data_IF_901881927956
#
_entry.id   IF_901881927956
#
_cell.length_a   1.000
_cell.length_b   1.000
_cell.length_c   1.000
_cell.angle_alpha   90.00
_cell.angle_beta   90.00
_cell.angle_gamma   90.00
#
_symmetry.space_group_name_H-M   'P 1'
#
loop_
_entity.id
_entity.type
_entity.pdbx_description
1 polymer ?
#
# COMPACT_ATOMS: atom_id res chain seq x y z
N UNK A 1 5.38 -45.97 41.19
CA UNK A 1 4.89 -45.14 41.68
C UNK A 1 4.54 -43.95 40.84
N UNK A 2 3.06 -43.34 40.98
CA UNK A 2 2.16 -43.20 41.22
C UNK A 2 2.42 -41.20 41.53
N UNK A 3 1.39 -40.92 41.00
CA UNK A 3 0.99 -39.17 40.84
C UNK A 3 1.17 -38.39 42.04
N UNK A 4 1.70 -37.20 42.81
CA UNK A 4 1.50 -36.29 43.38
C UNK A 4 -0.01 -35.71 42.96
N UNK A 5 -0.62 -35.98 44.20
CA UNK A 5 -1.72 -34.36 44.88
C UNK A 5 -1.73 -33.75 45.28
N UNK A 6 -1.77 -32.68 45.63
CA UNK A 6 -3.02 -32.34 46.42
C UNK A 6 -3.10 -30.50 46.80
N UNK A 7 -3.95 -30.34 46.60
CA UNK A 7 -4.93 -29.33 46.95
C UNK A 7 -4.10 -27.88 47.50
N UNK A 8 -4.20 -26.53 47.02
CA UNK A 8 -4.60 -25.14 47.93
C UNK A 8 -5.74 -24.28 47.51
N UNK A 9 -6.86 -24.85 48.06
CA UNK A 9 -7.42 -23.73 48.98
C UNK A 9 -7.52 -22.07 48.66
N UNK A 10 -9.16 -21.77 49.19
CA UNK A 10 -9.69 -20.40 49.18
C UNK A 10 -10.82 -20.51 47.78
N UNK A 11 -12.37 -20.27 48.29
CA UNK A 11 -13.10 -19.74 49.56
C UNK A 11 -12.95 -18.14 49.31
N UNK A 12 -14.03 -17.42 48.95
CA UNK A 12 -15.24 -17.46 49.40
C UNK A 12 -16.23 -16.34 48.88
N UNK A 13 -17.68 -16.62 48.41
CA UNK A 13 -18.91 -15.79 49.68
C UNK A 13 -19.70 -15.87 48.64
N UNK A 14 -21.63 -16.03 49.01
CA UNK A 14 -22.90 -15.99 48.68
C UNK A 14 -23.15 -14.64 47.51
N UNK A 15 -24.90 -13.97 47.41
CA UNK A 15 -25.80 -14.78 48.04
C UNK A 15 -26.57 -14.07 46.70
N UNK A 16 -27.98 -14.15 46.08
CA UNK A 16 -29.35 -14.71 46.66
C UNK A 16 -30.10 -16.12 45.71
N UNK A 17 -30.89 -16.61 46.04
CA UNK A 17 -32.59 -15.96 47.27
C UNK A 17 -33.37 -15.60 46.17
N UNK A 18 -35.38 -15.55 45.96
CA UNK A 18 -35.91 -16.67 46.69
C UNK A 18 -37.15 -16.72 45.96
N UNK A 19 -38.35 -17.60 46.10
CA UNK A 19 -39.90 -17.58 45.63
C UNK A 19 -40.04 -17.76 44.30
N UNK A 20 -41.30 -18.33 44.01
CA UNK A 20 -42.60 -18.90 44.89
C UNK A 20 -43.99 -17.94 44.33
N UNK A 21 -45.17 -18.87 44.22
CA UNK A 21 -45.51 -19.95 44.75
C UNK A 21 -47.49 -19.94 44.08
N UNK A 22 -47.46 -20.87 43.55
CA UNK A 22 -48.72 -21.80 43.63
C UNK A 22 -49.91 -21.47 42.91
N UNK A 23 -51.02 -22.24 42.41
CA UNK A 23 -52.34 -21.76 41.51
C UNK A 23 -53.22 -23.27 41.48
N UNK A 24 -54.16 -23.33 42.06
CA UNK A 24 -54.77 -24.54 41.74
C UNK A 24 -56.19 -24.14 40.83
N UNK A 25 -57.40 -24.54 40.75
CA UNK A 25 -57.56 -26.22 40.36
C UNK A 25 -58.37 -26.66 39.56
N UNK A 26 -59.36 -27.74 40.63
CA UNK A 26 -60.51 -28.05 39.81
C UNK A 26 -60.78 -28.93 38.21
N UNK A 27 -61.40 -29.84 38.20
CA UNK A 27 -61.62 -30.18 36.99
C UNK A 27 -63.57 -30.59 36.53
N UNK A 28 -64.05 -30.61 35.44
CA UNK A 28 -65.45 -31.70 35.26
C UNK A 28 -64.85 -31.90 33.52
N UNK A 29 -65.66 -33.21 33.56
CA UNK A 29 -65.78 -34.16 32.08
C UNK A 29 -66.45 -34.03 30.70
N UNK A 30 -66.15 -33.85 29.77
CA UNK A 30 -67.24 -33.93 29.02
C UNK A 30 -65.97 -34.28 27.28
N UNK A 31 -67.03 -35.69 27.28
CA UNK A 31 -66.64 -35.86 26.15
C UNK A 31 -66.74 -35.41 24.24
N UNK A 32 -65.46 -35.21 23.67
CA UNK A 32 -65.76 -35.02 22.19
C UNK A 32 -64.94 -35.08 21.54
N UNK A 33 -64.54 -36.07 20.53
CA UNK A 33 -63.70 -36.32 19.83
C UNK A 33 -63.55 -35.32 18.48
N UNK A 34 -61.69 -34.95 18.88
CA UNK A 34 -61.73 -33.51 17.59
C UNK A 34 -60.38 -33.40 17.28
N UNK A 35 -60.10 -34.40 16.18
CA UNK A 35 -58.44 -34.55 15.90
C UNK A 35 -58.26 -33.16 15.54
N UNK A 36 -57.32 -32.38 16.65
CA UNK A 36 -56.75 -31.22 16.84
C UNK A 36 -55.10 -31.76 15.95
N UNK A 37 -54.77 -31.14 14.49
CA UNK A 37 -53.65 -31.93 13.92
C UNK A 37 -52.52 -30.73 14.71
N UNK A 38 -52.23 -31.03 15.89
CA UNK A 38 -50.73 -30.76 16.62
C UNK A 38 -49.42 -30.42 15.66
N UNK A 39 -49.18 -30.01 14.86
CA UNK A 39 -48.55 -29.40 13.83
C UNK A 39 -47.68 -28.04 14.54
N UNK A 40 -46.84 -28.52 15.46
CA UNK A 40 -45.75 -27.43 16.27
C UNK A 40 -44.65 -27.54 14.76
N UNK A 41 -45.12 -25.95 14.19
CA UNK A 41 -44.13 -25.45 13.12
C UNK A 41 -42.50 -25.72 13.43
N UNK A 42 -41.87 -26.25 12.89
CA UNK A 42 -40.16 -26.29 13.78
C UNK A 42 -39.89 -24.75 13.44
N UNK A 43 -39.35 -24.33 14.46
CA UNK A 43 -38.20 -23.45 14.19
C UNK A 43 -37.62 -22.81 12.96
N UNK A 44 -38.33 -22.06 11.59
CA UNK A 44 -37.39 -21.74 10.79
C UNK A 44 -36.06 -21.48 11.27
N UNK A 45 -35.19 -21.59 10.24
CA UNK A 45 -33.56 -21.61 10.33
C UNK A 45 -33.10 -19.98 10.73
N UNK A 46 -32.82 -19.97 11.97
CA UNK A 46 -32.24 -18.84 12.50
C UNK A 46 -31.49 -17.62 11.60
N UNK A 47 -32.35 -16.45 11.39
CA UNK A 47 -31.85 -15.79 10.44
C UNK A 47 -30.55 -14.85 11.37
N UNK A 48 -29.41 -14.90 10.90
CA UNK A 48 -27.86 -14.64 11.26
C UNK A 48 -27.95 -13.11 10.40
N UNK A 49 -28.82 -11.67 11.08
CA UNK A 49 -28.56 -10.70 10.58
C UNK A 49 -27.17 -10.12 9.82
N UNK A 50 -26.94 -9.65 8.75
CA UNK A 50 -25.36 -9.21 8.49
C UNK A 50 -24.78 -8.42 9.33
N UNK A 51 -23.55 -8.62 9.95
CA UNK A 51 -22.72 -8.24 10.36
C UNK A 51 -22.29 -6.71 9.66
N UNK A 52 -22.53 -5.41 9.96
CA UNK A 52 -22.41 -4.10 9.83
C UNK A 52 -21.30 -4.04 10.61
N UNK A 53 -19.99 -3.40 9.71
CA UNK A 53 -19.20 -3.70 10.82
C UNK A 53 -19.20 -1.77 11.44
N UNK A 54 -18.37 -1.64 12.37
CA UNK A 54 -18.36 -0.51 13.18
C UNK A 54 -17.66 0.59 12.78
N UNK A 55 -16.92 0.58 11.66
CA UNK A 55 -16.30 1.95 10.73
C UNK A 55 -17.66 2.04 10.11
N UNK A 56 -18.36 1.04 9.17
CA UNK A 56 -19.14 1.68 8.51
C UNK A 56 -20.29 2.21 9.58
N UNK A 57 -20.86 1.76 10.09
CA UNK A 57 -21.56 2.32 11.13
C UNK A 57 -21.50 4.19 11.78
N UNK A 58 -20.05 4.13 11.63
CA UNK A 58 -19.37 5.75 11.86
C UNK A 58 -19.53 6.52 10.43
N UNK A 59 -18.96 5.49 9.59
CA UNK A 59 -19.33 6.53 8.24
C UNK A 59 -20.61 7.02 7.84
N UNK A 60 -21.46 5.96 8.11
CA UNK A 60 -23.60 6.16 8.21
C UNK A 60 -23.39 6.67 8.89
N UNK A 61 -23.15 7.29 10.39
CA UNK A 61 -23.75 8.28 11.28
C UNK A 61 -22.93 9.90 10.87
N UNK A 62 -22.04 10.16 10.48
CA UNK A 62 -20.87 10.45 10.09
C UNK A 62 -21.84 11.75 8.90
N UNK A 63 -22.57 11.08 7.39
CA UNK A 63 -23.42 11.25 6.45
C UNK A 63 -24.23 11.58 6.57
N UNK A 64 -25.11 10.90 7.78
CA UNK A 64 -26.65 11.23 8.58
C UNK A 64 -26.55 12.74 9.04
N UNK A 65 -25.60 12.92 10.03
CA UNK A 65 -24.91 14.14 10.77
C UNK A 65 -24.81 15.43 9.67
N UNK A 66 -24.14 15.00 8.63
CA UNK A 66 -23.69 16.29 7.57
C UNK A 66 -25.29 16.38 6.91
N UNK A 67 -26.24 15.45 6.86
CA UNK A 67 -27.49 15.78 5.54
C UNK A 67 -27.92 16.64 6.33
N UNK A 68 -28.74 16.47 7.60
CA UNK A 68 -29.16 17.11 8.62
C UNK A 68 -28.90 18.86 8.76
N UNK A 69 -27.41 19.28 8.22
CA UNK A 69 -26.50 20.28 8.00
C UNK A 69 -26.98 21.14 6.98
N UNK A 70 -27.65 20.14 5.87
CA UNK A 70 -28.20 20.99 4.52
C UNK A 70 -30.02 21.41 4.10
N UNK A 71 -30.63 21.63 4.44
CA UNK A 71 -31.96 21.85 4.92
C UNK A 71 -32.19 21.95 3.06
N UNK A 72 -31.67 22.14 2.23
CA UNK A 72 -32.27 22.18 1.15
C UNK A 72 -31.38 22.14 -0.01
N UNK A 73 -31.60 21.63 -1.56
CA UNK A 73 -31.20 20.95 -2.98
C UNK A 73 -31.04 20.01 -3.17
N UNK A 74 -31.25 18.98 -2.81
CA UNK A 74 -30.61 17.39 -2.85
C UNK A 74 -31.43 16.53 -3.14
N UNK A 75 -32.23 16.76 -3.78
CA UNK A 75 -33.72 15.54 -4.35
C UNK A 75 -32.90 14.31 -4.16
N UNK A 76 -31.85 13.19 -4.78
CA UNK A 76 -30.87 12.80 -3.84
C UNK A 76 -30.64 12.73 -2.58
N UNK A 77 -30.70 11.35 -1.44
CA UNK A 77 -30.37 11.64 -0.48
C UNK A 77 -28.93 11.03 -0.69
N UNK A 78 -27.70 11.00 0.74
CA UNK A 78 -26.87 10.78 0.69
C UNK A 78 -26.60 9.48 0.44
N UNK A 79 -25.57 9.22 -0.60
CA UNK A 79 -25.10 7.62 -0.91
C UNK A 79 -23.34 7.15 -0.09
N UNK A 80 -23.15 5.93 0.18
CA UNK A 80 -22.54 5.99 0.67
C UNK A 80 -21.85 4.11 -0.30
N UNK A 81 -20.47 3.87 0.15
CA UNK A 81 -19.92 2.98 -0.93
C UNK A 81 -19.45 1.90 0.34
N UNK A 82 -20.22 0.83 -0.16
CA UNK A 82 -19.68 -0.67 0.95
C UNK A 82 -19.32 -1.81 0.14
N UNK A 83 -18.66 -2.46 1.19
CA UNK A 83 -17.95 -4.12 0.68
C UNK A 83 -19.04 -4.94 1.48
N UNK A 84 -19.80 -5.27 0.13
CA UNK A 84 -21.13 -6.34 0.44
C UNK A 84 -20.26 -7.47 0.38
N UNK A 85 -20.11 -8.67 1.34
CA UNK A 85 -19.48 -10.39 1.53
C UNK A 85 -20.92 -10.89 1.84
N UNK A 86 -21.35 -11.79 0.25
CA UNK A 86 -22.68 -12.57 0.13
C UNK A 86 -22.60 -14.15 0.26
N UNK A 87 -23.37 -14.79 0.52
CA UNK A 87 -23.21 -16.38 -0.13
C UNK A 87 -23.94 -16.87 -0.99
N UNK A 88 -24.54 -16.04 -1.85
CA UNK A 88 -24.78 -15.98 -2.80
C UNK A 88 -24.91 -14.60 -3.56
N UNK A 89 -24.98 -14.24 -5.55
CA UNK A 89 -24.81 -13.34 -5.88
C UNK A 89 -26.03 -12.51 -5.38
N UNK A 90 -25.80 -11.11 -5.06
CA UNK A 90 -27.06 -10.33 -4.52
C UNK A 90 -26.68 -9.02 -5.42
N UNK A 91 -25.92 -8.64 -6.65
CA UNK A 91 -25.97 -7.59 -7.62
C UNK A 91 -27.36 -7.44 -8.06
N UNK A 92 -27.97 -7.72 -8.18
CA UNK A 92 -29.84 -7.36 -8.69
C UNK A 92 -30.74 -7.07 -7.46
N UNK A 93 -30.41 -7.30 -6.21
CA UNK A 93 -31.33 -7.05 -4.92
C UNK A 93 -30.41 -5.64 -4.53
N UNK A 94 -28.78 -5.10 -5.32
CA UNK A 94 -28.05 -4.22 -4.87
C UNK A 94 -29.05 -2.90 -5.86
N UNK A 95 -28.85 -3.26 -7.04
CA UNK A 95 -29.78 -2.23 -8.11
C UNK A 95 -31.19 -2.38 -8.26
N UNK A 96 -32.35 -2.93 -7.64
CA UNK A 96 -33.16 -2.51 -6.70
C UNK A 96 -33.24 -2.01 -5.79
N UNK A 97 -32.38 -2.01 -4.98
CA UNK A 97 -32.09 -1.08 -3.65
C UNK A 97 -31.53 0.53 -4.51
N UNK A 98 -31.96 0.76 -5.77
CA UNK A 98 -31.11 2.03 -6.34
C UNK A 98 -29.38 1.86 -6.05
N UNK A 99 -28.85 0.84 -6.06
CA UNK A 99 -27.50 1.04 -5.83
C UNK A 99 -26.65 0.64 -7.55
N UNK A 100 -25.65 0.94 -7.25
CA UNK A 100 -24.49 0.90 -8.28
C UNK A 100 -23.27 -0.01 -8.11
N UNK A 101 -23.27 -1.44 -9.20
CA UNK A 101 -21.92 -1.50 -8.65
C UNK A 101 -20.68 -1.15 -9.04
N UNK A 102 -19.51 -1.23 -8.12
CA UNK A 102 -18.39 -0.73 -8.51
C UNK A 102 -17.08 -2.00 -8.98
N UNK A 103 -17.66 -3.12 -8.07
CA UNK A 103 -16.97 -4.25 -8.91
C UNK A 103 -17.31 -5.31 -8.07
N UNK A 104 -17.77 -6.67 -8.93
CA UNK A 104 -18.02 -7.89 -8.37
C UNK A 104 -17.17 -8.99 -8.61
N UNK A 105 -16.76 -9.21 -7.31
CA UNK A 105 -16.13 -10.64 -7.18
C UNK A 105 -16.68 -11.72 -7.33
N UNK A 106 -17.26 -12.53 -8.05
CA UNK A 106 -17.87 -13.78 -8.49
C UNK A 106 -19.02 -13.66 -7.40
N UNK A 107 -19.82 -12.83 -7.72
CA UNK A 107 -20.83 -13.18 -6.62
C UNK A 107 -21.05 -13.17 -4.88
N UNK A 108 -19.63 -12.64 -4.65
CA UNK A 108 -19.16 -13.19 -3.10
C UNK A 108 -18.95 -12.37 -2.33
N UNK A 109 -18.19 -11.24 -2.82
CA UNK A 109 -17.17 -9.94 -2.58
C UNK A 109 -17.71 -8.81 -3.62
N UNK A 110 -19.03 -7.76 -3.35
CA UNK A 110 -19.43 -7.06 -3.82
C UNK A 110 -18.86 -5.30 -3.35
N UNK A 111 -18.46 -4.69 -4.13
CA UNK A 111 -18.13 -3.19 -4.02
C UNK A 111 -19.45 -2.28 -4.37
N UNK A 112 -20.17 -1.72 -3.85
CA UNK A 112 -21.58 -1.02 -4.37
C UNK A 112 -21.59 0.44 -3.64
N UNK A 113 -22.03 1.62 -3.93
CA UNK A 113 -22.05 2.47 -4.11
C UNK A 113 -24.11 2.47 -3.89
N UNK A 114 -24.90 2.94 -3.21
CA UNK A 114 -26.17 2.73 -2.60
C UNK A 114 -26.52 3.94 -1.80
N UNK A 115 -27.13 4.37 -2.04
CA UNK A 115 -28.57 5.53 -1.11
C UNK A 115 -28.03 5.01 0.45
N UNK A 116 -27.54 5.80 1.30
CA UNK A 116 -27.36 5.53 2.97
C UNK A 116 -28.50 5.20 3.58
N UNK A 117 -30.09 5.31 3.06
CA UNK A 117 -31.12 4.69 3.31
C UNK A 117 -31.14 3.37 3.64
N UNK A 118 -30.61 3.02 2.49
CA UNK A 118 -30.92 1.35 2.04
C UNK A 118 -29.41 0.52 2.30
N UNK A 119 -28.58 0.79 3.11
CA UNK A 119 -27.65 0.04 3.69
C UNK A 119 -28.58 -0.95 4.81
N UNK A 120 -29.40 -0.63 5.55
CA UNK A 120 -30.15 -1.55 6.00
C UNK A 120 -31.30 -2.15 5.66
N UNK A 121 -31.20 -2.03 4.52
CA UNK A 121 -32.74 -2.95 3.58
C UNK A 121 -31.51 -4.20 2.78
N UNK A 122 -30.30 -3.87 2.34
CA UNK A 122 -29.36 -4.92 2.24
C UNK A 122 -28.54 -5.43 3.20
N UNK A 123 -29.05 -5.06 4.50
CA UNK A 123 -27.79 -5.87 5.68
C UNK A 123 -29.55 -6.81 5.83
N UNK A 124 -30.99 -6.80 5.99
CA UNK A 124 -31.86 -7.56 5.47
C UNK A 124 -32.14 -8.61 4.95
N UNK A 125 -31.22 -8.70 3.80
CA UNK A 125 -30.51 -9.50 2.54
C UNK A 125 -30.18 -11.02 3.30
N UNK A 126 -31.42 -12.00 3.27
CA UNK A 126 -30.56 -13.27 3.51
C UNK A 126 -29.36 -13.35 3.35
N UNK A 127 -29.10 -13.16 1.92
CA UNK A 127 -27.83 -13.70 1.43
C UNK A 127 -26.15 -13.23 1.63
N UNK A 128 -26.46 -11.64 2.42
CA UNK A 128 -25.55 -10.79 2.93
C UNK A 128 -25.33 -11.18 4.62
N UNK A 129 -23.81 -12.13 3.83
CA UNK A 129 -23.32 -11.83 5.39
C UNK A 129 -22.79 -10.71 6.30
N UNK A 130 -22.06 -10.15 5.80
CA UNK A 130 -21.43 -8.90 6.21
C UNK A 130 -21.23 -7.68 5.37
N UNK A 131 -21.31 -6.62 6.01
CA UNK A 131 -21.36 -5.12 5.50
C UNK A 131 -20.07 -4.25 6.16
N UNK A 132 -19.08 -4.06 5.04
CA UNK A 132 -17.86 -3.38 5.43
C UNK A 132 -17.78 -1.74 5.03
N UNK A 133 -16.85 -0.81 5.76
CA UNK A 133 -16.39 0.17 5.29
C UNK A 133 -16.20 0.14 3.80
N UNK A 134 -15.92 1.03 2.96
CA UNK A 134 -15.35 1.34 1.56
C UNK A 134 -14.06 2.35 2.50
N UNK A 135 -12.85 1.79 2.49
CA UNK A 135 -11.74 2.34 3.08
C UNK A 135 -10.43 3.24 2.29
N UNK A 136 -10.00 4.13 2.46
CA UNK A 136 -9.15 4.44 1.72
C UNK A 136 -7.81 3.39 2.32
N UNK A 137 -7.08 3.19 2.01
CA UNK A 137 -5.51 2.53 1.27
C UNK A 137 -5.20 3.73 1.59
N UNK A 138 -3.64 3.47 2.27
CA UNK A 138 -2.65 4.65 1.86
C UNK A 138 -1.22 4.26 1.68
N UNK A 139 -0.13 4.64 0.97
CA UNK A 139 0.99 4.16 0.63
C UNK A 139 1.91 4.35 2.09
N UNK A 140 3.01 2.90 1.97
CA UNK A 140 3.81 3.41 4.21
C UNK A 140 5.17 2.73 3.21
N UNK A 141 5.80 3.39 3.54
CA UNK A 141 7.26 3.29 3.36
C UNK A 141 8.10 3.63 4.33
N UNK A 142 7.77 4.62 5.43
CA UNK A 142 8.29 4.84 6.72
C UNK A 142 9.03 4.06 7.38
N UNK A 143 8.74 2.78 7.43
CA UNK A 143 8.66 1.90 7.96
C UNK A 143 10.47 1.01 8.05
N UNK A 144 10.43 0.62 6.21
CA UNK A 144 12.30 -0.13 5.42
C UNK A 144 12.95 0.58 5.72
N UNK A 145 13.30 2.25 6.10
CA UNK A 145 14.70 2.91 6.64
C UNK A 145 14.74 2.02 8.43
N UNK A 146 13.88 1.75 8.86
CA UNK A 146 13.92 1.17 10.78
C UNK A 146 14.09 -0.33 10.68
N UNK A 147 13.66 -0.64 9.50
CA UNK A 147 13.40 -2.34 9.28
C UNK A 147 14.73 -2.69 8.57
N UNK A 148 15.61 -2.32 7.98
CA UNK A 148 16.92 -2.71 7.22
C UNK A 148 18.02 -2.29 8.23
N UNK A 149 17.80 -1.64 9.15
CA UNK A 149 18.76 -0.72 10.09
C UNK A 149 19.31 0.10 9.91
N UNK A 150 18.72 0.95 9.03
CA UNK A 150 20.15 2.02 8.12
C UNK A 150 20.92 2.71 9.05
N UNK A 151 20.05 3.24 10.18
CA UNK A 151 20.50 4.02 11.60
C UNK A 151 21.43 3.70 12.21
N UNK A 152 21.75 2.09 12.29
CA UNK A 152 22.40 1.74 13.28
C UNK A 152 23.66 1.96 12.48
N UNK A 153 24.02 1.53 10.45
CA UNK A 153 24.86 1.76 9.88
C UNK A 153 25.07 3.36 9.57
N UNK A 154 24.57 4.14 9.77
CA UNK A 154 24.80 5.73 10.14
C UNK A 154 25.42 6.01 11.45
N UNK A 155 25.51 5.08 12.02
CA UNK A 155 25.93 5.40 13.45
C UNK A 155 27.61 4.76 13.55
N UNK A 156 28.11 3.60 12.70
CA UNK A 156 29.16 3.55 12.48
C UNK A 156 30.17 4.58 11.87
N UNK A 157 31.78 3.95 11.45
CA UNK A 157 32.21 5.31 10.65
C UNK A 157 33.11 4.07 9.75
N UNK A 158 33.88 4.46 8.65
CA UNK A 158 34.70 3.74 7.48
C UNK A 158 36.30 3.90 8.64
N UNK A 159 37.54 3.53 7.45
CA UNK A 159 38.99 3.36 8.16
C UNK A 159 38.97 5.26 8.82
N UNK A 160 38.71 6.10 7.99
CA UNK A 160 38.88 7.64 8.31
C UNK A 160 38.12 8.17 9.28
N UNK A 161 37.13 7.47 9.95
CA UNK A 161 36.42 8.12 11.10
C UNK A 161 35.18 8.95 10.12
N UNK A 162 35.05 8.30 9.14
CA UNK A 162 33.30 9.08 8.42
C UNK A 162 32.49 8.51 8.56
N UNK A 163 31.02 8.82 9.06
CA UNK A 163 29.70 8.27 9.26
C UNK A 163 29.68 8.10 8.04
N UNK A 164 28.82 6.24 8.07
CA UNK A 164 28.65 5.28 6.92
C UNK A 164 27.37 6.18 6.51
N UNK A 165 27.49 6.90 5.66
CA UNK A 165 26.06 7.38 4.41
C UNK A 165 26.25 7.83 3.40
N UNK A 166 27.50 7.28 2.76
CA UNK A 166 27.31 7.11 1.18
C UNK A 166 28.50 8.46 0.97
N UNK A 167 28.70 9.43 1.84
CA UNK A 167 29.83 10.70 1.25
C UNK A 167 30.90 10.25 0.37
N UNK A 168 31.53 10.59 -0.64
CA UNK A 168 32.26 10.17 -1.90
C UNK A 168 32.12 8.59 -2.01
N UNK A 169 30.22 8.53 -1.99
CA UNK A 169 30.31 7.21 -2.70
C UNK A 169 28.83 7.70 -4.14
N UNK A 170 28.90 7.49 -5.71
CA UNK A 170 27.67 7.50 -6.32
C UNK A 170 27.23 6.43 -6.10
N UNK A 171 25.62 7.04 -6.54
CA UNK A 171 24.84 6.00 -7.03
C UNK A 171 24.50 6.28 -8.18
N UNK A 172 24.27 6.06 -9.09
CA UNK A 172 23.87 5.50 -10.65
C UNK A 172 22.58 4.32 -10.15
N UNK A 173 21.35 5.34 -10.80
CA UNK A 173 20.33 4.89 -11.09
C UNK A 173 19.63 4.94 -12.64
N UNK A 174 19.55 3.35 -13.03
CA UNK A 174 18.99 3.19 -14.44
C UNK A 174 17.52 2.98 -14.58
N UNK A 175 16.37 4.38 -14.77
CA UNK A 175 15.39 4.42 -14.67
C UNK A 175 14.65 5.04 -15.42
N UNK A 176 13.03 5.62 -14.83
CA UNK A 176 12.52 6.38 -15.58
C UNK A 176 12.68 8.08 -15.97
N UNK A 177 13.88 8.30 -15.22
CA UNK A 177 14.26 9.63 -14.99
C UNK A 177 14.61 10.14 -13.52
N UNK A 178 14.35 11.64 -13.40
CA UNK A 178 14.36 12.27 -12.23
C UNK A 178 13.81 13.98 -12.13
N UNK A 179 12.94 13.58 -11.02
CA UNK A 179 12.57 15.00 -10.85
C UNK A 179 13.96 15.98 -10.43
N UNK A 180 14.95 16.84 -10.85
CA UNK A 180 15.83 17.04 -10.07
C UNK A 180 15.49 18.57 -9.68
N UNK A 181 14.58 18.83 -9.20
CA UNK A 181 14.10 19.81 -8.56
C UNK A 181 13.71 19.76 -6.91
N UNK A 182 13.47 18.33 -7.24
CA UNK A 182 13.35 17.77 -5.53
C UNK A 182 13.91 18.12 -4.63
N UNK A 183 13.73 18.47 -3.40
CA UNK A 183 14.87 19.49 -2.61
C UNK A 183 15.42 18.61 -1.65
N UNK A 184 15.05 16.66 -2.13
CA UNK A 184 15.91 15.59 -1.19
C UNK A 184 17.06 15.13 -2.03
N UNK A 185 17.33 16.15 -3.43
CA UNK A 185 18.67 15.95 -4.25
C UNK A 185 19.41 16.60 -3.99
N UNK A 186 19.37 17.38 -2.62
CA UNK A 186 19.92 18.88 -3.18
C UNK A 186 20.91 19.20 -1.78
N UNK A 187 21.89 19.71 -2.05
CA UNK A 187 22.78 20.39 -0.95
C UNK A 187 21.86 21.61 0.12
N UNK A 188 22.95 21.63 1.43
CA UNK A 188 22.51 22.60 2.08
C UNK A 188 22.47 23.68 2.13
N UNK A 189 23.32 24.08 0.81
CA UNK A 189 23.56 25.76 0.12
C UNK A 189 22.71 25.66 -1.32
N UNK A 190 21.63 24.58 -1.41
CA UNK A 190 20.97 24.44 -2.45
C UNK A 190 21.32 24.03 -3.91
N UNK A 191 22.51 23.44 -3.88
CA UNK A 191 23.00 23.41 -5.46
C UNK A 191 22.66 21.74 -5.31
N UNK A 192 22.98 21.51 -6.47
CA UNK A 192 22.76 19.95 -6.28
C UNK A 192 23.53 18.79 -6.67
N UNK A 193 23.13 17.13 -6.06
CA UNK A 193 23.99 16.35 -5.39
C UNK A 193 23.49 15.26 -7.00
N UNK A 194 23.27 15.70 -7.95
CA UNK A 194 23.25 14.82 -9.48
C UNK A 194 24.40 15.66 -9.85
N UNK A 195 25.15 14.84 -10.34
CA UNK A 195 26.45 14.94 -11.38
C UNK A 195 26.30 15.15 -12.25
N UNK A 196 25.13 14.38 -12.99
CA UNK A 196 25.15 14.24 -14.13
C UNK A 196 23.98 13.55 -14.34
N UNK A 197 22.84 14.00 -15.13
CA UNK A 197 21.82 13.23 -15.98
C UNK A 197 21.79 12.65 -17.38
N UNK A 198 21.67 11.87 -17.66
CA UNK A 198 21.95 11.20 -18.86
C UNK A 198 20.32 10.87 -19.80
N UNK A 199 19.34 11.57 -20.56
CA UNK A 199 18.11 11.02 -21.16
C UNK A 199 18.13 10.53 -22.30
N UNK A 200 18.21 9.07 -22.53
CA UNK A 200 18.63 8.49 -23.77
C UNK A 200 17.06 8.35 -24.16
N UNK A 201 16.06 9.43 -24.11
CA UNK A 201 15.00 9.68 -25.17
C UNK A 201 14.76 10.66 -26.09
N UNK A 202 15.78 11.83 -25.33
CA UNK A 202 16.09 13.31 -25.89
C UNK A 202 16.91 12.84 -27.47
N UNK A 203 17.22 13.75 -28.06
CA UNK A 203 17.85 14.45 -29.30
C UNK A 203 19.22 15.54 -28.86
N UNK A 204 20.35 14.94 -28.77
CA UNK A 204 21.07 16.57 -28.97
C UNK A 204 22.52 16.06 -28.38
N UNK A 205 23.01 16.93 -26.59
CA UNK A 205 23.89 16.89 -26.43
C UNK A 205 24.03 15.09 -25.56
N UNK A 206 24.63 14.32 -26.71
CA UNK A 206 25.37 13.13 -26.50
C UNK A 206 26.37 12.79 -25.67
N UNK A 207 26.23 12.25 -24.59
CA UNK A 207 27.61 12.02 -23.62
C UNK A 207 28.82 11.52 -24.70
N UNK A 208 30.04 11.82 -24.12
CA UNK A 208 31.22 11.03 -25.21
C UNK A 208 31.29 10.10 -25.36
N UNK A 209 31.36 9.48 -26.47
CA UNK A 209 31.86 7.66 -26.44
C UNK A 209 30.00 7.44 -27.29
N UNK A 210 29.08 8.21 -26.85
CA UNK A 210 28.11 7.83 -27.50
C UNK A 210 27.19 9.08 -28.56
N UNK A 211 26.23 8.53 -29.42
CA UNK A 211 25.40 9.20 -30.95
C UNK A 211 24.41 9.58 -30.29
N UNK A 212 23.74 9.01 -29.65
CA UNK A 212 22.11 9.81 -29.00
C UNK A 212 22.09 9.80 -27.53
N UNK A 213 20.87 10.74 -26.91
CA UNK A 213 20.79 11.13 -25.78
C UNK A 213 20.64 12.54 -25.38
N UNK A 214 20.35 13.44 -24.09
CA UNK A 214 20.75 14.28 -24.01
C UNK A 214 21.75 14.34 -22.42
N UNK A 215 22.68 14.48 -22.05
CA UNK A 215 24.01 14.72 -20.87
C UNK A 215 23.61 15.94 -20.77
N UNK A 216 22.74 16.16 -19.33
CA UNK A 216 22.90 17.49 -18.51
C UNK A 216 24.40 17.06 -17.09
N UNK A 217 25.24 18.04 -16.75
CA UNK A 217 25.49 18.39 -15.92
C UNK A 217 25.49 18.83 -14.63
N UNK A 218 25.94 18.91 -13.56
CA UNK A 218 25.59 19.67 -12.46
C UNK A 218 25.48 21.66 -12.71
N UNK A 219 26.13 22.18 -13.44
CA UNK A 219 25.77 22.78 -13.81
C UNK A 219 24.00 23.48 -14.49
N UNK A 220 24.14 22.35 -15.40
CA UNK A 220 22.72 22.81 -16.53
C UNK A 220 21.45 22.39 -15.38
N UNK A 221 21.49 21.19 -14.14
CA UNK A 221 20.67 21.15 -13.58
C UNK A 221 20.69 21.96 -12.55
N UNK A 222 21.58 23.09 -11.96
CA UNK A 222 21.26 23.99 -11.03
C UNK A 222 20.63 24.67 -11.63
N UNK A 223 21.11 25.23 -13.29
CA UNK A 223 20.16 26.60 -13.67
C UNK A 223 19.03 26.25 -13.91
N UNK A 224 18.52 24.88 -13.78
CA UNK A 224 17.19 24.56 -14.84
C UNK A 224 17.19 24.46 -15.88
N UNK A 225 18.03 24.43 -17.05
CA UNK A 225 18.44 24.26 -18.27
C UNK A 225 18.45 22.80 -18.71
N UNK A 226 18.83 21.85 -18.04
CA UNK A 226 18.64 20.59 -18.18
C UNK A 226 16.99 20.15 -18.77
N UNK A 227 16.90 19.61 -19.77
CA UNK A 227 15.48 19.25 -20.42
C UNK A 227 14.78 18.20 -19.99
N UNK A 228 15.92 17.50 -18.95
CA UNK A 228 15.44 15.69 -18.94
C UNK A 228 14.13 15.99 -17.68
N UNK A 229 12.83 15.09 -18.09
CA UNK A 229 12.15 14.92 -17.08
C UNK A 229 11.50 13.72 -16.86
N UNK A 230 11.23 13.47 -15.63
CA UNK A 230 11.06 12.19 -14.89
C UNK A 230 9.26 12.24 -15.37
N UNK A 231 8.57 11.53 -16.44
CA UNK A 231 6.67 11.76 -16.41
C UNK A 231 5.90 10.62 -15.94
N UNK A 232 7.24 9.30 -15.19
CA UNK A 232 6.04 8.18 -14.54
C UNK A 232 6.42 8.25 -12.92
N UNK A 233 7.97 8.90 -12.48
CA UNK A 233 7.96 9.30 -11.08
C UNK A 233 8.53 7.73 -10.45
N UNK A 234 8.72 6.74 -11.10
CA UNK A 234 9.31 5.32 -10.37
C UNK A 234 10.84 5.66 -10.29
N UNK A 235 11.52 6.58 -11.29
CA UNK A 235 13.30 7.00 -11.39
C UNK A 235 13.62 7.61 -9.82
N UNK A 236 12.66 8.85 -10.08
CA UNK A 236 12.65 9.67 -8.78
C UNK A 236 12.53 9.00 -7.51
N UNK A 237 11.51 8.14 -7.43
CA UNK A 237 10.87 7.49 -6.14
C UNK A 237 11.87 6.51 -5.47
N UNK A 238 12.20 5.52 -6.80
CA UNK A 238 13.26 4.74 -6.55
C UNK A 238 14.89 5.79 -5.97
N UNK A 239 15.37 7.19 -6.69
CA UNK A 239 16.32 7.64 -6.26
C UNK A 239 16.09 8.06 -4.30
N UNK A 240 14.95 8.57 -3.99
CA UNK A 240 14.36 9.23 -2.87
C UNK A 240 15.04 7.46 -1.87
N UNK A 241 14.68 6.70 -1.96
CA UNK A 241 14.80 5.42 -1.54
C UNK A 241 16.52 5.26 -1.41
N UNK A 242 17.44 5.43 -2.57
CA UNK A 242 18.41 5.11 -2.03
C UNK A 242 18.94 5.71 -1.41
N UNK A 243 19.42 7.64 -2.38
CA UNK A 243 20.02 8.77 -1.83
C UNK A 243 19.37 9.81 -1.29
N UNK A 244 17.60 10.00 -0.93
CA UNK A 244 17.61 11.15 -0.97
C UNK A 244 17.45 11.66 0.56
N UNK A 245 17.59 12.57 0.80
CA UNK A 245 18.58 13.39 2.33
C UNK A 245 17.00 13.68 3.24
N UNK A 246 16.24 13.87 2.93
CA UNK A 246 14.98 14.03 3.69
C UNK A 246 14.54 15.54 3.85
N UNK A 247 15.24 16.81 3.26
CA UNK A 247 15.00 17.52 3.27
C UNK A 247 13.33 18.46 2.69
N UNK A 248 12.84 17.23 1.70
CA UNK A 248 11.47 17.75 1.34
C UNK A 248 10.78 16.97 2.89
N UNK A 249 10.71 16.65 3.37
CA UNK A 249 10.11 16.17 4.62
C UNK A 249 10.39 16.08 5.65
N UNK A 250 11.44 17.28 5.94
CA UNK A 250 12.01 17.94 7.07
C UNK A 250 13.05 16.65 8.24
N UNK A 251 13.68 15.70 7.36
CA UNK A 251 14.24 14.73 7.65
C UNK A 251 13.43 13.84 7.96
N UNK A 252 12.47 13.34 8.38
CA UNK A 252 11.45 12.12 8.70
C UNK A 252 11.34 10.96 7.49
N UNK A 253 11.15 11.27 5.96
CA UNK A 253 11.49 10.19 5.28
C UNK A 253 13.16 10.58 4.98
N UNK A 254 14.04 9.48 4.63
CA UNK A 254 15.41 10.03 4.24
C UNK A 254 15.73 8.22 3.57
N UNK A 255 16.48 8.62 2.14
CA UNK A 255 17.33 7.59 1.84
C UNK A 255 18.23 6.87 2.75
N UNK A 256 19.02 5.45 2.03
CA UNK A 256 19.34 4.65 2.44
C UNK A 256 20.98 5.13 2.97
N UNK A 257 21.46 5.85 1.94
CA UNK A 257 22.69 6.75 1.69
C UNK A 257 22.69 8.31 1.58
N UNK A 258 22.35 8.93 2.62
CA UNK A 258 21.45 10.32 2.31
C UNK A 258 22.42 11.42 2.38
N UNK A 259 23.96 10.96 2.03
CA UNK A 259 25.45 11.97 1.68
C UNK A 259 25.68 11.44 0.14
N UNK A 260 25.37 10.30 0.01
CA UNK A 260 26.20 9.85 -1.97
C UNK A 260 25.79 10.56 -2.86
N UNK A 261 26.55 11.14 -3.90
CA UNK A 261 25.91 11.57 -5.20
C UNK A 261 25.78 11.14 -6.15
N UNK A 262 24.51 11.59 -6.76
CA UNK A 262 24.01 10.89 -7.70
C UNK A 262 24.35 10.80 -9.16
N UNK A 263 24.00 10.00 -9.74
CA UNK A 263 23.82 9.47 -11.62
C UNK A 263 22.80 9.09 -11.90
N UNK A 264 21.98 10.07 -12.79
CA UNK A 264 20.50 9.06 -13.19
C UNK A 264 20.68 9.01 -14.79
N UNK A 265 20.66 7.85 -15.28
CA UNK A 265 20.01 7.38 -16.62
C UNK A 265 18.75 7.57 -17.04
N UNK A 266 18.00 7.76 -17.71
CA UNK A 266 17.08 8.15 -18.17
C UNK A 266 16.66 7.04 -19.25
N UNK A 267 16.08 6.07 -18.80
CA UNK A 267 16.35 4.68 -20.28
C UNK A 267 14.98 4.62 -20.81
N UNK A 268 15.12 3.61 -22.38
CA UNK A 268 13.76 2.78 -22.45
C UNK A 268 14.06 1.31 -22.36
N UNK A 269 15.28 1.18 -21.06
CA UNK A 269 14.72 -0.09 -20.84
C UNK A 269 14.85 -1.20 -21.50
N UNK A 270 15.14 -1.38 -22.67
CA UNK A 270 16.07 -2.22 -23.44
C UNK A 270 17.30 -2.44 -23.48
N UNK A 271 17.65 -3.76 -23.60
CA UNK A 271 18.74 -4.57 -23.60
C UNK A 271 20.14 -3.19 -23.97
N UNK A 272 19.96 -2.73 -24.93
CA UNK A 272 20.34 -2.43 -25.84
C UNK A 272 21.15 -0.81 -24.60
N UNK A 273 20.21 -0.06 -24.24
CA UNK A 273 19.61 1.18 -23.77
C UNK A 273 20.48 0.85 -22.15
N UNK A 274 19.94 -0.25 -21.94
CA UNK A 274 20.59 -0.73 -20.30
C UNK A 274 21.79 -1.09 -20.38
N UNK A 275 22.39 -1.67 -21.41
CA UNK A 275 23.99 -2.05 -21.42
C UNK A 275 25.17 -0.57 -21.77
N UNK A 276 24.59 0.25 -22.34
CA UNK A 276 24.49 1.88 -22.45
C UNK A 276 24.77 2.66 -21.30
N UNK A 277 23.65 2.07 -20.41
CA UNK A 277 24.04 3.15 -19.43
C UNK A 277 24.53 2.48 -18.24
N UNK A 278 24.88 1.38 -18.35
CA UNK A 278 25.91 0.63 -17.25
C UNK A 278 27.36 0.68 -17.50
N UNK A 279 27.80 1.36 -19.31
CA UNK A 279 29.19 1.88 -19.31
C UNK A 279 29.16 2.77 -18.94
N UNK A 280 28.09 3.80 -19.14
CA UNK A 280 28.20 5.13 -18.92
C UNK A 280 28.23 5.74 -17.31
N UNK A 281 27.47 4.75 -16.55
CA UNK A 281 28.24 4.90 -15.04
C UNK A 281 29.11 4.49 -14.78
N UNK A 282 29.98 3.50 -15.28
CA UNK A 282 31.27 3.35 -15.14
C UNK A 282 32.21 3.88 -15.62
N UNK A 283 32.16 4.42 -16.39
CA UNK A 283 33.09 5.65 -17.21
C UNK A 283 32.89 6.89 -16.54
N UNK A 284 31.65 7.07 -15.91
CA UNK A 284 31.36 8.40 -15.14
C UNK A 284 32.74 8.28 -13.76
N UNK A 285 32.52 7.17 -13.14
CA UNK A 285 32.60 6.47 -11.94
C UNK A 285 34.25 6.53 -12.17
N UNK A 286 34.80 6.35 -13.10
CA UNK A 286 36.26 6.18 -13.52
C UNK A 286 36.32 7.74 -13.55
N UNK A 287 36.13 8.39 -14.40
CA UNK A 287 36.18 9.98 -14.66
C UNK A 287 36.20 10.80 -13.35
N UNK A 288 35.13 10.87 -12.84
CA UNK A 288 34.86 11.14 -11.14
C UNK A 288 36.08 10.70 -10.11
N UNK A 289 36.64 9.14 -9.94
CA UNK A 289 37.67 8.87 -9.31
C UNK A 289 36.72 8.65 -8.20
N UNK A 290 35.12 8.46 -7.81
CA UNK A 290 34.63 7.63 -7.10
C UNK A 290 33.97 6.41 -7.19
N UNK A 291 34.15 5.25 -6.36
CA UNK A 291 33.20 4.25 -6.29
C UNK A 291 31.58 4.33 -6.51
N UNK A 292 31.35 3.39 -7.42
CA UNK A 292 29.66 3.94 -7.64
C UNK A 292 28.80 2.06 -7.45
N UNK A 293 27.65 2.23 -6.82
CA UNK A 293 26.36 1.58 -6.72
C UNK A 293 25.20 1.52 -7.41
N UNK A 294 25.24 0.67 -8.93
CA UNK A 294 24.75 0.70 -9.70
C UNK A 294 23.10 0.12 -9.53
N UNK A 295 21.82 0.90 -9.24
CA UNK A 295 20.97 0.12 -8.88
C UNK A 295 19.76 0.12 -9.90
N UNK A 296 19.30 -1.29 -10.34
CA UNK A 296 18.39 -1.45 -11.52
C UNK A 296 17.10 -2.19 -11.15
N UNK A 297 16.21 -0.77 -10.95
CA UNK A 297 14.73 -1.49 -10.52
C UNK A 297 13.90 -1.91 -11.09
N UNK A 298 14.41 -2.32 -12.45
CA UNK A 298 13.63 -3.45 -13.36
C UNK A 298 13.92 -4.67 -13.78
N UNK A 299 12.92 -5.22 -14.59
CA UNK A 299 13.21 -6.56 -14.64
C UNK A 299 12.23 -7.35 -15.81
N UNK A 300 12.48 -8.61 -16.00
CA UNK A 300 12.01 -9.59 -17.08
C UNK A 300 11.85 -10.90 -17.32
N UNK A 301 11.10 -11.49 -17.60
CA UNK A 301 10.89 -12.83 -17.82
C UNK A 301 11.72 -13.89 -18.87
N UNK A 302 12.12 -12.82 -20.22
CA UNK A 302 12.70 -13.50 -21.28
C UNK A 302 13.95 -13.84 -21.77
N UNK A 303 14.61 -13.69 -20.28
CA UNK A 303 15.73 -14.65 -20.22
C UNK A 303 15.77 -16.16 -20.33
N UNK A 304 16.97 -16.79 -20.40
CA UNK A 304 17.10 -18.14 -19.71
C UNK A 304 17.10 -18.82 -18.59
N UNK A 305 16.85 -17.61 -17.95
CA UNK A 305 17.31 -17.69 -16.01
C UNK A 305 17.91 -18.08 -15.56
N UNK A 306 19.26 -18.60 -16.11
CA UNK A 306 20.47 -19.56 -16.03
C UNK A 306 21.86 -18.74 -15.51
N UNK A 307 21.74 -17.30 -16.25
CA UNK A 307 23.25 -16.60 -15.99
C UNK A 307 23.59 -16.78 -17.28
N UNK A 308 23.05 -17.09 -18.52
CA UNK A 308 23.57 -17.53 -19.48
C UNK A 308 22.55 -16.13 -20.93
N UNK A 309 22.47 -15.08 -20.74
CA UNK A 309 22.13 -14.21 -21.66
C UNK A 309 23.29 -13.17 -21.73
N UNK A 310 22.85 -12.21 -22.87
CA UNK A 310 24.30 -11.43 -22.87
C UNK A 310 24.46 -10.53 -21.95
N UNK A 311 22.96 -9.99 -21.86
CA UNK A 311 22.53 -9.15 -20.50
C UNK A 311 23.34 -9.32 -19.10
N UNK A 312 22.94 -10.96 -18.60
CA UNK A 312 23.81 -11.43 -17.31
C UNK A 312 25.23 -11.38 -17.58
N UNK A 313 25.30 -11.77 -19.04
CA UNK A 313 27.09 -11.82 -19.13
C UNK A 313 27.55 -10.55 -19.57
N UNK A 314 27.04 -9.46 -19.31
CA UNK A 314 27.53 -7.99 -19.62
C UNK A 314 27.22 -7.45 -17.81
N UNK A 315 26.31 -7.94 -16.87
CA UNK A 315 26.61 -7.69 -15.81
C UNK A 315 27.40 -8.59 -14.48
N UNK A 316 28.15 -9.40 -14.98
CA UNK A 316 29.36 -10.31 -14.60
C UNK A 316 30.47 -9.84 -14.51
N UNK A 317 30.46 -9.40 -15.99
CA UNK A 317 31.77 -8.76 -16.25
C UNK A 317 32.10 -7.48 -16.06
N UNK A 318 31.25 -6.79 -15.74
CA UNK A 318 31.20 -5.15 -14.87
C UNK A 318 31.03 -4.84 -13.40
N UNK A 319 30.56 -5.87 -12.52
CA UNK A 319 30.34 -5.99 -11.80
C UNK A 319 31.68 -6.10 -11.27
N UNK A 320 32.70 -6.66 -11.71
CA UNK A 320 34.08 -7.55 -10.67
C UNK A 320 33.55 -8.67 -9.97
N UNK A 321 35.00 -9.38 -9.41
CA UNK A 321 35.04 -10.00 -8.63
C UNK A 321 34.74 -10.21 -6.98
#
# INVERSE_FOLDING_TARGET
>A
MQASSLHLLLRILQILSLIALLGSGAAFAGAASAKSFNTKAAPGPLRRAAIVSPLLQAQMARLLNRSRGRFNEQLAGPEITVIVRSHHDVSRAIEQLGGTLVADIRGKVIATRLPLSKVSDLAGTTSVSRLDADQRLHPALDQSIAEIRAAQAWSHTDSSGMPLKGSHVLVGIVDSGIDYHNPDFKNPDGSTRIKFIWDQSLDGQAPNGFDFGYECDAASINDGSCPEKDTDGHGTHVTGIAAGNGAATGGRESGVAPKADIIMVKSSLKTSDVMAAWQYLLDKSSQLNEPIAINNSFGGMMSPHNGSSDLDLAADDLAGP
#
